data_IF_560713382655
#
_entry.id   IF_560713382655
#
_cell.length_a   1.000
_cell.length_b   1.000
_cell.length_c   1.000
_cell.angle_alpha   90.00
_cell.angle_beta   90.00
_cell.angle_gamma   90.00
#
_symmetry.space_group_name_H-M   'P 1'
#
loop_
_entity.id
_entity.type
_entity.pdbx_description
1 polymer ?
#
# COMPACT_ATOMS: atom_id res chain seq x y z
N UNK A 1 -1.31 -15.31 -22.67
CA UNK A 1 0.46 -15.07 -22.70
C UNK A 1 0.88 -14.31 -23.09
N UNK A 2 1.62 -13.30 -21.98
CA UNK A 2 2.04 -12.27 -22.15
C UNK A 2 2.71 -12.03 -23.38
N UNK A 3 2.75 -11.08 -24.74
CA UNK A 3 3.59 -11.39 -25.48
C UNK A 3 5.28 -11.16 -25.32
N UNK A 4 5.86 -10.66 -24.17
CA UNK A 4 6.93 -10.08 -23.95
C UNK A 4 7.46 -10.24 -23.01
N UNK A 5 6.58 -11.65 -22.25
CA UNK A 5 6.85 -12.12 -21.12
C UNK A 5 8.79 -13.20 -21.43
N UNK A 6 8.85 -13.50 -22.36
CA UNK A 6 9.92 -14.24 -22.63
C UNK A 6 10.91 -13.71 -23.91
N UNK A 7 10.58 -12.63 -24.38
CA UNK A 7 11.55 -12.05 -25.59
C UNK A 7 13.11 -11.08 -24.73
N UNK A 8 13.02 -11.08 -23.79
CA UNK A 8 14.44 -10.30 -23.47
C UNK A 8 14.92 -10.90 -21.89
N UNK A 9 14.69 -12.13 -21.41
CA UNK A 9 15.59 -12.61 -20.26
C UNK A 9 14.89 -12.64 -19.25
N UNK A 10 15.03 -13.00 -17.96
CA UNK A 10 14.43 -13.11 -16.46
C UNK A 10 14.94 -11.17 -16.13
N UNK A 11 16.24 -10.65 -16.15
CA UNK A 11 16.35 -9.86 -16.05
C UNK A 11 15.23 -8.57 -16.22
N UNK A 12 14.93 -8.92 -17.53
CA UNK A 12 14.25 -7.62 -18.08
C UNK A 12 12.75 -7.64 -17.67
N UNK A 13 12.40 -9.49 -17.29
CA UNK A 13 10.86 -9.05 -16.55
C UNK A 13 10.72 -8.80 -15.09
N UNK A 14 12.15 -8.98 -14.74
CA UNK A 14 12.19 -8.43 -13.30
C UNK A 14 11.50 -6.42 -13.47
N UNK A 15 12.46 -6.19 -14.04
CA UNK A 15 12.25 -4.43 -14.37
C UNK A 15 11.11 -4.36 -14.77
N UNK A 16 10.42 -4.68 -15.86
CA UNK A 16 9.40 -4.57 -16.31
C UNK A 16 7.92 -4.61 -15.11
N UNK A 17 8.00 -5.87 -14.09
CA UNK A 17 7.19 -6.07 -12.95
C UNK A 17 7.57 -4.85 -12.48
N UNK A 18 8.47 -4.34 -12.10
CA UNK A 18 8.74 -2.92 -11.13
C UNK A 18 8.37 -2.04 -11.77
N UNK A 19 8.29 -1.40 -12.84
CA UNK A 19 7.88 -0.34 -13.46
C UNK A 19 6.60 -0.08 -13.52
N UNK A 20 5.69 -1.21 -13.81
CA UNK A 20 4.45 -1.85 -13.71
C UNK A 20 3.68 -1.53 -12.28
N UNK A 21 4.56 -1.67 -11.03
CA UNK A 21 4.48 -1.42 -9.69
C UNK A 21 4.05 -0.16 -9.63
N UNK A 22 5.58 0.79 -9.83
CA UNK A 22 5.09 2.11 -9.68
C UNK A 22 4.40 3.16 -10.30
N UNK A 23 4.39 2.28 -11.79
CA UNK A 23 3.18 2.73 -12.44
C UNK A 23 2.01 2.93 -11.92
N UNK A 24 1.34 1.68 -11.05
CA UNK A 24 0.01 1.19 -10.56
C UNK A 24 0.27 2.02 -9.21
N UNK A 25 1.22 2.85 -8.33
CA UNK A 25 1.15 2.98 -7.20
C UNK A 25 1.32 4.83 -7.45
N UNK A 26 1.45 5.04 -8.47
CA UNK A 26 1.77 6.80 -8.72
C UNK A 26 0.38 7.01 -9.73
N UNK A 27 -0.40 6.04 -10.06
CA UNK A 27 -1.43 6.29 -10.82
C UNK A 27 -2.59 6.61 -9.61
N UNK A 28 -2.73 6.13 -8.61
CA UNK A 28 -3.31 6.65 -7.23
C UNK A 28 -4.56 5.52 -6.60
N UNK A 29 -5.40 6.04 -6.27
CA UNK A 29 -5.72 4.62 -5.17
C UNK A 29 -6.59 3.72 -5.59
N UNK A 30 -7.02 4.20 -6.71
CA UNK A 30 -8.00 3.00 -7.66
C UNK A 30 -7.13 2.05 -8.28
N UNK A 31 -5.90 2.17 -8.78
CA UNK A 31 -5.06 1.11 -9.14
C UNK A 31 -4.11 0.58 -7.98
N UNK A 32 -4.01 0.98 -6.55
CA UNK A 32 -3.37 0.64 -5.69
C UNK A 32 -4.13 -0.32 -5.50
N UNK A 33 -5.09 -0.24 -5.16
CA UNK A 33 -6.62 -1.40 -4.59
C UNK A 33 -6.67 -2.55 -5.94
N UNK A 34 -6.80 -2.08 -7.08
CA UNK A 34 -6.60 -3.04 -8.33
C UNK A 34 -5.09 -3.55 -7.85
N UNK A 35 -4.70 -3.48 -7.35
CA UNK A 35 -3.25 -4.15 -7.75
C UNK A 35 -2.83 -4.79 -6.87
N UNK A 36 -3.42 -4.29 -5.43
CA UNK A 36 -3.41 -5.35 -4.39
C UNK A 36 -4.62 -6.11 -4.64
N UNK A 37 -5.83 -6.60 -5.32
CA UNK A 37 -6.27 -7.16 -5.44
C UNK A 37 -5.91 -8.16 -6.19
N UNK A 38 -5.02 -7.93 -7.36
CA UNK A 38 -4.59 -8.74 -8.34
C UNK A 38 -3.38 -9.66 -7.98
N UNK A 39 -2.54 -8.36 -6.57
CA UNK A 39 -1.60 -9.87 -6.17
C UNK A 39 -2.05 -10.86 -4.81
N UNK A 40 -3.24 -10.56 -4.70
CA UNK A 40 -4.11 -12.18 -4.05
C UNK A 40 -4.58 -13.02 -5.21
N UNK A 41 -4.62 -13.15 -6.01
CA UNK A 41 -4.86 -13.96 -7.31
C UNK A 41 -3.90 -14.58 -7.66
N UNK A 42 -3.08 -15.40 -7.17
CA UNK A 42 -2.32 -16.40 -7.97
C UNK A 42 -2.83 -17.55 -8.70
N UNK A 43 -3.87 -17.46 -8.60
CA UNK A 43 -4.87 -18.68 -9.69
C UNK A 43 -5.18 -18.13 -11.01
N UNK A 44 -4.85 -17.00 -10.92
CA UNK A 44 -5.31 -15.45 -12.38
C UNK A 44 -3.51 -15.05 -13.01
N UNK A 45 -2.79 -14.92 -11.85
CA UNK A 45 -1.66 -14.35 -12.48
C UNK A 45 -0.15 -14.96 -11.77
N UNK A 46 0.71 -14.98 -12.91
CA UNK A 46 2.18 -15.12 -12.50
C UNK A 46 2.57 -14.86 -11.36
N UNK A 47 3.14 -15.79 -9.98
CA UNK A 47 3.60 -15.97 -8.97
C UNK A 47 4.39 -14.54 -8.76
N UNK A 48 5.58 -14.29 -9.92
CA UNK A 48 6.13 -13.05 -9.89
C UNK A 48 5.60 -11.57 -9.96
N UNK A 49 4.80 -11.59 -10.56
CA UNK A 49 3.80 -10.52 -10.61
C UNK A 49 3.27 -10.07 -9.12
N UNK A 50 2.41 -11.33 -9.24
CA UNK A 50 1.99 -11.22 -7.14
C UNK A 50 2.56 -10.64 -6.36
N UNK A 51 4.17 -11.47 -6.18
CA UNK A 51 4.74 -10.86 -5.33
C UNK A 51 5.35 -9.31 -5.47
N UNK A 52 5.25 -8.89 -6.63
CA UNK A 52 5.92 -7.76 -6.98
C UNK A 52 4.72 -6.76 -6.82
N UNK A 53 3.15 -7.12 -6.99
CA UNK A 53 2.30 -6.11 -6.71
C UNK A 53 2.19 -5.90 -5.42
N UNK A 54 2.54 -7.46 -4.03
CA UNK A 54 2.04 -7.28 -2.75
C UNK A 54 2.82 -6.05 -2.09
N UNK A 55 3.83 -5.23 -2.70
CA UNK A 55 4.45 -4.18 -2.35
C UNK A 55 3.71 -3.37 -2.04
N UNK A 56 2.38 -2.93 -3.17
CA UNK A 56 1.53 -1.95 -2.93
C UNK A 56 0.34 -2.40 -1.92
N UNK A 57 0.28 -3.56 -1.02
CA UNK A 57 -0.11 -3.68 0.45
C UNK A 57 0.94 -3.00 1.30
N UNK A 58 1.62 -2.75 1.54
CA UNK A 58 2.97 -2.62 2.60
C UNK A 58 2.76 -0.43 2.73
N UNK A 59 3.04 0.28 3.29
CA UNK A 59 3.46 1.46 3.31
C UNK A 59 2.75 2.79 3.04
N UNK A 60 1.71 2.63 3.85
CA UNK A 60 1.07 3.88 4.01
C UNK A 60 2.02 4.84 4.45
N UNK A 61 2.36 6.06 4.61
CA UNK A 61 2.90 7.03 4.79
C UNK A 61 2.14 7.33 6.32
N UNK A 62 3.09 7.59 7.29
CA UNK A 62 2.19 7.81 8.43
C UNK A 62 2.76 8.87 8.94
N UNK A 63 1.88 9.84 9.44
CA UNK A 63 1.88 10.98 10.07
C UNK A 63 2.58 10.75 11.53
N UNK A 64 2.80 12.09 11.96
CA UNK A 64 3.62 12.41 13.07
C UNK A 64 2.18 12.40 14.03
N UNK A 65 2.42 11.47 15.14
CA UNK A 65 1.42 11.00 16.18
C UNK A 65 0.60 12.67 16.13
N UNK A 66 1.45 13.45 17.08
CA UNK A 66 0.67 15.51 17.32
C UNK A 66 -0.15 15.75 15.93
N UNK A 67 -0.46 15.24 14.93
CA UNK A 67 -1.11 15.61 14.26
C UNK A 67 -2.15 15.00 14.27
N UNK A 68 -2.35 13.18 14.56
CA UNK A 68 -3.66 12.68 14.92
C UNK A 68 -4.13 13.21 16.81
N UNK A 69 -3.41 13.28 17.16
CA UNK A 69 -3.83 13.98 18.60
C UNK A 69 -4.54 15.26 18.63
N UNK A 70 -3.73 15.90 17.90
CA UNK A 70 -4.54 17.10 17.24
C UNK A 70 -6.05 17.65 16.93
N UNK A 71 -5.91 16.33 15.88
CA UNK A 71 -7.17 16.37 14.94
C UNK A 71 -8.17 15.84 16.03
N UNK A 72 -8.30 14.82 16.74
CA UNK A 72 -9.18 14.38 17.94
C UNK A 72 -9.44 15.12 18.79
N UNK A 73 -8.51 16.00 19.48
CA UNK A 73 -8.55 16.81 20.33
C UNK A 73 -9.49 18.49 19.54
N UNK A 74 -9.31 18.77 18.22
CA UNK A 74 -10.56 19.60 17.64
C UNK A 74 -11.66 19.03 17.65
N UNK A 75 -11.44 18.00 17.78
CA UNK A 75 -12.71 17.13 16.71
C UNK A 75 -14.32 16.73 18.00
N UNK A 76 -13.16 16.79 18.99
CA UNK A 76 -14.05 16.59 20.56
C UNK A 76 -13.78 17.52 21.46
N UNK A 77 -13.00 18.59 21.17
CA UNK A 77 -13.29 19.94 22.36
C UNK A 77 -12.42 19.66 23.96
N UNK A 78 -11.85 18.35 23.61
CA UNK A 78 -11.38 17.88 24.87
C UNK A 78 -10.01 17.45 24.63
N UNK A 79 -8.93 17.34 26.23
CA UNK A 79 -7.85 16.82 25.53
C UNK A 79 -7.86 15.14 25.17
N UNK A 80 -7.07 14.18 24.99
CA UNK A 80 -7.41 13.16 24.35
C UNK A 80 -7.02 11.92 25.50
N UNK A 81 -6.27 12.38 26.50
CA UNK A 81 -6.21 11.43 27.96
C UNK A 81 -7.36 11.83 28.98
N UNK A 82 -8.43 12.77 28.10
CA UNK A 82 -10.12 12.76 29.09
C UNK A 82 -10.58 12.31 28.27
N UNK A 83 -10.66 11.51 26.91
CA UNK A 83 -11.43 11.06 25.88
C UNK A 83 -10.64 9.18 26.03
N UNK A 84 -9.76 9.05 26.26
CA UNK A 84 -9.23 7.54 26.09
C UNK A 84 -7.78 7.19 27.97
N UNK A 85 -8.43 6.09 28.19
CA UNK A 85 -7.73 5.73 29.35
C UNK A 85 -6.26 5.09 28.87
N UNK A 86 -5.94 5.01 28.02
CA UNK A 86 -4.64 4.73 26.80
C UNK A 86 -4.83 4.44 25.55
N UNK A 87 -3.72 5.26 24.68
CA UNK A 87 -4.04 5.43 23.49
C UNK A 87 -2.40 5.07 22.88
N UNK A 88 -2.45 4.06 22.14
CA UNK A 88 -1.19 3.18 21.32
C UNK A 88 -1.22 4.68 20.05
N UNK A 89 -0.17 5.24 20.45
CA UNK A 89 0.96 6.19 19.38
C UNK A 89 1.09 5.60 18.17
N UNK A 90 1.26 4.34 18.30
CA UNK A 90 2.01 3.96 16.93
C UNK A 90 0.81 3.00 15.82
N UNK A 91 0.37 3.87 14.57
CA UNK A 91 -1.05 3.51 13.63
C UNK A 91 -0.95 1.87 13.47
N UNK A 92 -1.54 1.26 13.48
CA UNK A 92 -1.66 -0.17 13.43
C UNK A 92 -2.17 -0.99 12.09
N UNK A 93 -2.48 0.30 11.42
CA UNK A 93 -3.62 0.09 10.06
C UNK A 93 -3.35 1.57 9.70
N UNK A 94 -3.64 1.58 8.03
CA UNK A 94 -3.94 2.80 7.51
C UNK A 94 -5.27 2.45 6.63
N UNK A 95 -6.01 3.41 5.98
CA UNK A 95 -7.39 3.02 6.11
C UNK A 95 -7.58 4.61 4.75
#
# INVERSE_FOLDING_TARGET
MAPFADSFGPQFRKTWLHVLHLTLENAGPAFIKWGQWAATRSDLFPRDLCTELAKLHSSAPTHNFSYTKKAIEKAFGCKLSEIFDDFEEVPVASG
#
